data_IF_751102723775
#
_entry.id   IF_751102723775
#
_cell.length_a   1.000
_cell.length_b   1.000
_cell.length_c   1.000
_cell.angle_alpha   90.00
_cell.angle_beta   90.00
_cell.angle_gamma   90.00
#
_symmetry.space_group_name_H-M   'P 1'
#
loop_
_entity.id
_entity.type
_entity.pdbx_description
1 polymer ?
#
# COMPACT_ATOMS: atom_id res chain seq x y z
N UNK A 1 0.52 -16.14 -11.09
CA UNK A 1 0.71 -14.06 -11.47
C UNK A 1 0.87 -13.54 -10.10
N UNK A 2 2.14 -12.61 -9.67
CA UNK A 2 1.71 -12.01 -8.40
C UNK A 2 0.74 -11.15 -8.34
N UNK A 3 -0.04 -11.01 -7.33
CA UNK A 3 -1.11 -10.15 -6.49
C UNK A 3 -1.07 -8.49 -7.31
N UNK A 4 -2.03 -7.94 -8.00
CA UNK A 4 -2.13 -6.58 -8.11
C UNK A 4 -1.22 -5.49 -7.21
N UNK A 5 -1.74 -5.83 -5.71
CA UNK A 5 -1.56 -5.35 -4.96
C UNK A 5 -0.74 -5.90 -3.99
N UNK A 6 0.25 -5.21 -2.77
CA UNK A 6 1.08 -6.03 -1.73
C UNK A 6 0.98 -5.31 -0.71
N UNK A 7 0.85 -5.54 0.67
CA UNK A 7 1.42 -4.78 1.28
C UNK A 7 2.49 -5.09 2.24
N UNK A 8 4.14 -4.53 2.12
CA UNK A 8 5.48 -4.53 2.40
C UNK A 8 5.85 -3.81 3.73
N UNK A 9 5.99 -4.70 4.63
CA UNK A 9 6.72 -4.51 5.94
C UNK A 9 8.36 -3.85 5.83
N UNK A 10 9.03 -2.49 6.38
CA UNK A 10 10.33 -2.51 6.32
C UNK A 10 10.53 -1.98 8.10
N UNK A 11 9.46 -2.45 9.15
CA UNK A 11 9.63 -1.97 10.39
C UNK A 11 10.84 -1.99 11.04
N UNK A 12 12.42 -2.80 11.02
CA UNK A 12 13.54 -3.28 11.19
C UNK A 12 14.21 -1.62 11.20
N UNK A 13 14.32 -1.18 9.99
CA UNK A 13 14.92 0.07 9.51
C UNK A 13 13.81 1.22 9.98
N UNK A 14 12.78 1.32 9.80
CA UNK A 14 11.83 2.40 10.33
C UNK A 14 10.60 1.89 10.39
N UNK A 15 10.05 2.04 11.91
CA UNK A 15 9.44 0.99 12.83
C UNK A 15 7.77 1.59 11.86
N UNK A 16 7.42 2.67 11.76
CA UNK A 16 6.59 3.83 11.19
C UNK A 16 6.13 3.33 9.97
N UNK A 17 6.90 3.00 8.81
CA UNK A 17 6.48 2.70 7.82
C UNK A 17 5.94 1.69 7.30
N UNK A 18 5.10 1.81 6.09
CA UNK A 18 4.62 0.66 5.34
C UNK A 18 5.10 0.94 3.55
N UNK A 19 5.07 0.03 2.97
CA UNK A 19 5.18 0.30 1.79
C UNK A 19 4.04 -0.87 0.78
N UNK A 20 3.52 0.06 -0.05
CA UNK A 20 2.48 -0.62 -0.93
C UNK A 20 2.93 -0.73 -2.33
N UNK A 21 2.79 -1.82 -2.86
CA UNK A 21 3.53 -2.77 -4.06
C UNK A 21 2.25 -2.44 -5.03
N UNK A 22 2.37 -1.90 -6.25
CA UNK A 22 2.03 -2.01 -6.89
C UNK A 22 2.31 -3.15 -8.10
N UNK A 23 2.18 -4.50 -9.00
CA UNK A 23 2.65 -5.35 -9.65
C UNK A 23 2.19 -5.21 -10.92
N UNK A 24 1.55 -4.12 -11.33
CA UNK A 24 0.95 -3.78 -12.60
C UNK A 24 1.54 -3.14 -13.55
N UNK A 25 1.35 -2.51 -14.44
CA UNK A 25 1.69 -1.66 -15.36
C UNK A 25 1.01 -0.37 -14.51
N UNK A 26 1.33 1.02 -14.36
CA UNK A 26 2.83 1.69 -14.07
C UNK A 26 3.71 0.32 -12.46
N UNK A 27 4.51 -0.25 -12.90
CA UNK A 27 5.03 -1.00 -11.21
C UNK A 27 5.28 0.18 -10.66
N UNK A 28 5.18 0.42 -9.18
CA UNK A 28 5.80 1.19 -8.39
C UNK A 28 5.59 0.70 -6.86
N UNK A 29 6.02 1.18 -5.86
CA UNK A 29 6.16 1.22 -4.62
C UNK A 29 5.71 2.28 -4.16
N UNK A 30 4.62 2.43 -3.22
CA UNK A 30 4.08 3.58 -2.62
C UNK A 30 4.79 3.47 -1.15
N UNK A 31 5.12 4.06 -0.54
CA UNK A 31 5.62 4.60 0.96
C UNK A 31 4.51 4.99 1.42
N UNK A 32 3.83 4.97 2.52
CA UNK A 32 3.41 5.96 3.51
C UNK A 32 3.75 5.37 4.88
N UNK A 33 2.69 5.98 5.56
CA UNK A 33 2.62 5.86 7.64
C UNK A 33 1.34 4.65 7.69
N UNK A 34 1.48 3.99 9.15
CA UNK A 34 1.26 3.08 9.25
C UNK A 34 -0.46 4.16 9.96
N UNK A 35 -0.33 4.90 10.22
CA UNK A 35 -1.10 5.99 10.78
C UNK A 35 -2.02 6.55 9.79
N UNK A 36 -1.59 6.25 8.51
CA UNK A 36 -2.74 7.16 7.20
C UNK A 36 -2.07 6.85 5.71
N UNK A 37 -2.27 6.42 4.72
CA UNK A 37 -1.94 6.50 3.63
C UNK A 37 -1.22 7.72 2.89
N UNK A 38 -2.32 8.41 3.33
CA UNK A 38 -1.24 10.07 2.47
C UNK A 38 -0.42 10.26 3.14
N UNK A 39 -0.21 9.92 4.26
CA UNK A 39 0.95 10.74 5.25
C UNK A 39 2.45 10.12 4.88
N UNK A 40 3.26 11.28 4.79
CA UNK A 40 4.50 10.49 4.39
C UNK A 40 4.56 10.05 3.00
N UNK A 41 3.67 10.29 1.75
CA UNK A 41 3.60 9.74 0.92
C UNK A 41 5.09 9.57 0.05
N UNK A 42 5.80 8.56 -0.72
CA UNK A 42 6.93 9.06 -1.93
C UNK A 42 6.13 7.53 -2.39
N UNK A 43 6.17 7.62 -3.54
CA UNK A 43 5.98 6.73 -4.50
C UNK A 43 7.67 6.41 -5.58
N UNK A 44 8.09 5.14 -5.71
CA UNK A 44 9.18 4.66 -6.03
C UNK A 44 9.14 3.82 -7.06
N UNK A 45 9.07 4.55 -8.90
CA UNK A 45 8.65 3.70 -9.66
C UNK A 45 9.71 2.75 -10.34
N UNK A 46 9.05 1.70 -10.78
CA UNK A 46 9.85 0.59 -10.94
C UNK A 46 10.12 0.89 -12.81
N UNK A 47 9.27 1.05 -13.42
CA UNK A 47 9.37 1.52 -14.54
C UNK A 47 9.49 2.77 -14.89
N UNK A 48 9.30 3.25 -15.72
CA UNK A 48 8.69 4.64 -16.25
C UNK A 48 7.43 5.14 -15.60
N UNK A 49 7.72 6.12 -15.40
CA UNK A 49 6.98 7.04 -14.32
C UNK A 49 5.56 7.55 -15.71
N UNK A 50 4.34 7.62 -15.16
CA UNK A 50 3.26 7.61 -16.02
C UNK A 50 3.31 9.01 -16.72
N UNK A 51 3.26 9.50 -17.98
CA UNK A 51 2.72 10.82 -18.21
C UNK A 51 1.43 11.41 -17.78
N UNK A 52 0.33 10.42 -17.43
CA UNK A 52 -0.85 11.11 -16.97
C UNK A 52 -1.03 10.88 -15.81
N UNK A 53 -1.10 12.47 -15.24
CA UNK A 53 -1.99 12.61 -13.83
C UNK A 53 -3.01 12.12 -13.56
N UNK A 54 -3.72 11.94 -14.13
CA UNK A 54 -5.20 10.96 -13.86
C UNK A 54 -4.84 9.30 -13.52
N UNK A 55 -3.71 8.60 -14.08
CA UNK A 55 -3.38 7.27 -14.13
C UNK A 55 -2.96 7.49 -12.81
N UNK A 56 -1.97 8.42 -12.50
CA UNK A 56 -1.29 8.24 -10.76
C UNK A 56 -2.37 8.59 -10.16
N UNK A 57 -3.39 9.52 -9.99
CA UNK A 57 -4.10 9.70 -9.16
C UNK A 57 -5.54 8.50 -9.03
N UNK A 58 -5.96 7.94 -10.09
CA UNK A 58 -5.96 6.35 -10.00
C UNK A 58 -5.88 5.40 -9.12
N UNK A 59 -4.35 5.25 -9.50
CA UNK A 59 -3.54 4.26 -9.20
C UNK A 59 -3.08 4.85 -7.40
N UNK A 60 -3.42 5.85 -7.23
CA UNK A 60 -3.18 6.50 -5.47
C UNK A 60 -4.38 6.28 -4.95
N UNK A 61 -5.72 6.44 -5.48
CA UNK A 61 -6.79 6.10 -4.68
C UNK A 61 -7.43 4.39 -4.48
N UNK A 62 -6.65 3.61 -5.86
CA UNK A 62 -6.80 2.15 -5.50
C UNK A 62 -5.76 1.45 -4.41
N UNK A 63 -4.95 2.12 -4.25
CA UNK A 63 -3.75 1.62 -3.52
C UNK A 63 -4.41 2.18 -1.92
N UNK A 64 -5.26 2.91 -1.55
CA UNK A 64 -5.51 3.52 -0.52
C UNK A 64 -6.26 2.63 -0.06
N UNK A 65 -7.69 2.72 -1.13
CA UNK A 65 -8.87 1.87 -0.59
C UNK A 65 -8.40 -0.02 -0.80
N UNK A 66 -7.07 -0.22 -0.98
CA UNK A 66 -6.71 -1.64 -0.65
C UNK A 66 -6.11 -1.71 1.01
N UNK A 67 -5.32 -0.14 0.73
CA UNK A 67 -4.39 0.14 1.61
C UNK A 67 -5.52 -0.07 3.52
N UNK A 68 -6.40 0.60 3.32
CA UNK A 68 -7.46 0.34 4.34
C UNK A 68 -8.14 -0.39 4.35
N UNK A 69 -8.62 -1.54 3.35
CA UNK A 69 -9.54 -3.15 3.43
C UNK A 69 -8.59 -4.12 4.03
N UNK A 70 -7.17 -3.64 3.44
CA UNK A 70 -6.10 -5.07 4.19
C UNK A 70 -6.07 -4.76 5.48
N UNK A 71 -5.71 -3.73 6.07
CA UNK A 71 -5.67 -3.16 7.63
C UNK A 71 -6.97 -4.09 8.35
N UNK A 72 -8.04 -3.23 7.61
CA UNK A 72 -9.67 -3.86 8.44
C UNK A 72 -10.00 -4.88 8.65
N UNK A 73 -9.62 -5.68 7.17
CA UNK A 73 -9.47 -7.73 7.74
C UNK A 73 -8.03 -7.78 8.42
N UNK A 74 -6.76 -7.08 8.52
CA UNK A 74 -6.20 -7.71 9.73
C UNK A 74 -6.85 -7.40 10.91
N UNK A 75 -7.36 -6.09 11.34
CA UNK A 75 -7.72 -6.00 12.94
C UNK A 75 -8.88 -6.91 12.73
N UNK A 76 -10.25 -7.11 12.17
CA UNK A 76 -11.28 -8.53 12.14
C UNK A 76 -10.49 -9.81 12.60
N UNK A 77 -9.41 -9.96 11.72
CA UNK A 77 -8.77 -11.48 11.76
C UNK A 77 -8.48 -11.35 13.73
N UNK A 78 -7.71 -10.78 13.89
CA UNK A 78 -7.07 -10.52 15.49
C UNK A 78 -8.34 -10.71 16.23
N UNK A 79 -9.66 -9.82 16.44
CA UNK A 79 -10.39 -10.28 17.01
C UNK A 79 -11.28 -10.91 16.83
N UNK A 80 -11.17 -11.87 15.97
CA UNK A 80 -12.16 -13.44 16.05
C UNK A 80 -10.93 -14.59 16.54
N UNK A 81 -9.51 -14.52 16.39
CA UNK A 81 -8.30 -15.13 17.56
C UNK A 81 -9.15 -14.86 18.85
N UNK A 82 -9.05 -13.61 19.01
CA UNK A 82 -8.88 -13.38 20.99
C UNK A 82 -10.55 -13.62 21.32
N UNK A 83 -11.28 -14.28 20.88
CA UNK A 83 -13.13 -15.17 20.78
C UNK A 83 -12.68 -15.97 20.91
N UNK A 84 -11.37 -17.04 20.69
CA UNK A 84 -11.01 -18.59 20.51
C UNK A 84 -10.70 -19.10 21.30
#
# INVERSE_FOLDING_TARGET
MLPKFLIADNSQEALDLVYVVHTEKPRCIIQCDLDGFYSNQKIYWIDEEPLSQDDIDSLMEEAEDFYETELDNQEEVYDEEEDN
#
